data_IF_813385745849
#
_entry.id   IF_813385745849
#
_cell.length_a   1.000
_cell.length_b   1.000
_cell.length_c   1.000
_cell.angle_alpha   90.00
_cell.angle_beta   90.00
_cell.angle_gamma   90.00
#
_symmetry.space_group_name_H-M   'P 1'
#
loop_
_entity.id
_entity.type
_entity.pdbx_description
1 polymer ?
#
# COMPACT_ATOMS: atom_id res chain seq x y z
N UNK A 1 71.67 -24.27 -46.62
CA UNK A 1 71.92 -25.15 -45.21
C UNK A 1 72.34 -24.03 -44.06
N UNK A 2 70.83 -23.34 -43.90
CA UNK A 2 70.87 -21.88 -43.05
C UNK A 2 69.95 -21.79 -41.99
N UNK A 3 69.30 -22.33 -41.89
CA UNK A 3 68.01 -22.70 -41.09
C UNK A 3 67.86 -22.49 -40.12
N UNK A 4 68.43 -23.37 -39.56
CA UNK A 4 69.05 -24.15 -37.98
C UNK A 4 70.10 -23.18 -37.33
N UNK A 5 70.81 -22.30 -38.16
CA UNK A 5 71.69 -21.62 -37.32
C UNK A 5 70.69 -19.87 -37.24
N UNK A 6 70.43 -19.59 -37.82
CA UNK A 6 69.27 -18.60 -37.41
C UNK A 6 68.27 -18.52 -36.43
N UNK A 7 67.98 -19.58 -36.11
CA UNK A 7 66.96 -20.05 -35.03
C UNK A 7 67.72 -20.23 -33.90
N UNK A 8 69.16 -20.59 -33.83
CA UNK A 8 69.67 -20.77 -32.61
C UNK A 8 70.22 -19.55 -32.16
N UNK A 9 70.62 -18.58 -33.29
CA UNK A 9 70.99 -17.28 -33.01
C UNK A 9 70.05 -16.05 -32.19
N UNK A 10 68.62 -16.76 -32.91
CA UNK A 10 67.51 -15.81 -32.18
C UNK A 10 67.14 -15.79 -30.90
N UNK A 11 67.00 -17.37 -30.75
CA UNK A 11 66.75 -17.90 -29.23
C UNK A 11 68.04 -17.19 -28.26
N UNK A 12 69.20 -17.26 -28.42
CA UNK A 12 70.25 -16.49 -27.44
C UNK A 12 69.90 -15.70 -27.38
N UNK A 13 69.52 -14.53 -28.50
CA UNK A 13 69.65 -12.95 -28.09
C UNK A 13 68.17 -12.95 -28.04
N UNK A 14 66.77 -14.00 -27.62
CA UNK A 14 65.78 -13.32 -26.81
C UNK A 14 66.32 -14.22 -25.26
N UNK A 15 66.81 -14.93 -25.28
CA UNK A 15 67.44 -15.19 -23.88
C UNK A 15 68.38 -14.62 -22.84
N UNK A 16 68.99 -13.82 -23.55
CA UNK A 16 69.72 -12.70 -23.24
C UNK A 16 69.12 -11.49 -22.61
N UNK A 17 68.31 -11.09 -23.73
CA UNK A 17 67.70 -10.15 -23.18
C UNK A 17 66.36 -10.20 -21.88
N UNK A 18 66.09 -11.17 -22.23
CA UNK A 18 65.03 -11.68 -20.94
C UNK A 18 65.91 -12.41 -19.58
N UNK A 19 67.02 -12.46 -19.40
CA UNK A 19 68.26 -12.72 -18.72
C UNK A 19 68.27 -10.89 -18.20
N UNK A 20 68.75 -10.21 -19.03
CA UNK A 20 68.86 -8.98 -18.32
C UNK A 20 67.30 -8.51 -17.81
N UNK A 21 66.38 -8.41 -18.46
CA UNK A 21 64.61 -7.95 -17.43
C UNK A 21 64.60 -8.60 -16.75
N UNK A 22 64.81 -9.42 -15.79
CA UNK A 22 64.69 -9.94 -14.65
C UNK A 22 64.71 -9.25 -13.09
N UNK A 23 63.21 -9.15 -12.58
CA UNK A 23 62.69 -8.45 -11.38
C UNK A 23 64.18 -8.65 -10.50
N UNK A 24 64.55 -7.55 -9.98
CA UNK A 24 65.51 -7.85 -8.48
C UNK A 24 64.72 -8.40 -7.54
N UNK A 25 65.62 -8.94 -6.95
CA UNK A 25 65.26 -10.23 -5.69
C UNK A 25 64.05 -9.09 -5.15
N UNK A 26 64.52 -7.87 -4.58
CA UNK A 26 64.03 -6.53 -3.88
C UNK A 26 62.39 -6.48 -4.81
N UNK A 27 62.44 -5.61 -5.55
CA UNK A 27 61.48 -6.28 -6.82
C UNK A 27 60.24 -7.15 -6.64
N UNK A 28 61.13 -8.47 -6.95
CA UNK A 28 60.03 -9.63 -6.44
C UNK A 28 59.23 -9.77 -5.39
N UNK A 29 60.30 -9.67 -3.90
CA UNK A 29 59.91 -9.42 -2.61
C UNK A 29 58.79 -8.27 -2.48
N UNK A 30 59.22 -6.70 -3.51
CA UNK A 30 58.12 -6.03 -3.00
C UNK A 30 56.46 -6.42 -4.01
N UNK A 31 56.75 -7.15 -4.99
CA UNK A 31 55.45 -7.65 -5.51
C UNK A 31 54.55 -8.74 -4.89
N UNK A 32 55.67 -9.95 -4.04
CA UNK A 32 55.32 -10.92 -3.25
C UNK A 32 54.73 -10.20 -1.68
N UNK A 33 54.62 -9.01 -1.70
CA UNK A 33 54.71 -8.30 -0.31
C UNK A 33 53.12 -7.46 -0.61
N UNK A 34 53.22 -7.11 -1.79
CA UNK A 34 51.60 -6.43 -2.58
C UNK A 34 50.65 -7.37 -3.03
N UNK A 35 50.88 -9.18 -2.71
CA UNK A 35 49.90 -9.55 -2.11
C UNK A 35 48.29 -8.59 -1.89
N UNK A 36 47.94 -8.16 -2.15
CA UNK A 36 46.48 -6.93 -1.63
C UNK A 36 46.10 -8.26 -0.14
N UNK A 37 46.29 -7.84 0.54
CA UNK A 37 45.26 -8.81 1.81
C UNK A 37 44.02 -8.73 2.00
N UNK A 38 43.30 -8.57 0.56
CA UNK A 38 42.15 -8.19 0.56
C UNK A 38 41.35 -9.26 1.90
N UNK A 39 41.42 -9.25 2.88
CA UNK A 39 41.06 -9.80 3.98
C UNK A 39 39.69 -10.19 4.22
N UNK A 40 38.67 -10.69 3.97
CA UNK A 40 37.35 -11.33 4.28
C UNK A 40 36.79 -10.25 5.31
N UNK A 41 35.70 -9.08 4.77
CA UNK A 41 35.39 -8.24 6.33
C UNK A 41 34.85 -9.49 7.34
N UNK A 42 34.96 -9.41 8.61
CA UNK A 42 34.68 -9.96 9.58
C UNK A 42 33.45 -10.53 9.30
N UNK A 43 32.95 -11.60 10.12
CA UNK A 43 31.48 -12.15 10.05
C UNK A 43 30.43 -11.33 10.57
N UNK A 44 30.72 -10.34 11.06
CA UNK A 44 29.96 -9.26 12.35
C UNK A 44 29.64 -8.12 11.20
N UNK A 45 29.95 -7.64 10.25
CA UNK A 45 30.27 -7.02 9.17
C UNK A 45 29.42 -7.48 8.26
N UNK A 46 29.55 -8.67 8.13
CA UNK A 46 29.04 -9.17 6.70
C UNK A 46 27.07 -9.71 7.27
N UNK A 47 26.99 -9.37 8.73
CA UNK A 47 26.00 -9.53 9.33
C UNK A 47 25.34 -8.29 9.39
N UNK A 48 26.22 -7.06 9.58
CA UNK A 48 24.94 -5.85 9.59
C UNK A 48 25.14 -5.10 8.37
N UNK A 49 25.73 -5.86 7.26
CA UNK A 49 25.28 -5.26 6.02
C UNK A 49 23.78 -6.08 5.38
N UNK A 50 23.83 -7.63 5.64
CA UNK A 50 22.57 -8.35 5.27
C UNK A 50 21.52 -7.35 6.58
N UNK A 51 21.84 -7.22 7.57
CA UNK A 51 20.78 -6.77 8.55
C UNK A 51 20.33 -5.25 7.90
N UNK A 52 21.14 -4.82 7.27
CA UNK A 52 20.64 -3.10 6.79
C UNK A 52 20.06 -3.29 5.28
N UNK A 53 20.08 -4.49 4.38
CA UNK A 53 19.75 -4.55 3.55
C UNK A 53 18.63 -5.28 3.49
N UNK A 54 18.15 -5.83 4.80
CA UNK A 54 16.92 -6.37 4.92
C UNK A 54 16.17 -5.63 5.66
N UNK A 55 16.41 -4.59 6.37
CA UNK A 55 15.39 -3.51 6.75
C UNK A 55 15.29 -2.76 5.92
N UNK A 56 16.02 -2.16 5.30
CA UNK A 56 16.11 -1.58 3.89
C UNK A 56 14.78 -1.85 3.11
N UNK A 57 14.55 -2.82 2.64
CA UNK A 57 14.08 -3.39 1.62
C UNK A 57 12.59 -3.56 2.11
N UNK A 58 12.25 -4.37 3.58
CA UNK A 58 11.40 -4.58 4.55
C UNK A 58 10.77 -2.76 4.17
N UNK A 59 11.50 -1.83 4.11
CA UNK A 59 10.75 -0.28 4.25
C UNK A 59 10.32 0.12 2.97
N UNK A 60 10.99 -0.81 1.97
CA UNK A 60 10.49 0.01 0.30
C UNK A 60 8.88 -1.39 0.42
N UNK A 61 9.19 -2.48 0.66
CA UNK A 61 8.29 -3.15 0.15
C UNK A 61 7.09 -3.23 1.18
N UNK A 62 6.86 -2.58 2.37
CA UNK A 62 5.84 -2.20 3.11
C UNK A 62 5.20 -1.87 2.55
N UNK A 63 4.02 -2.97 2.16
CA UNK A 63 2.20 -2.42 1.26
C UNK A 63 1.88 -1.29 2.25
N UNK A 64 1.99 0.04 1.17
CA UNK A 64 1.60 1.09 1.51
C UNK A 64 -0.30 0.48 1.94
N UNK A 65 -0.78 0.52 2.85
CA UNK A 65 -2.51 0.27 2.84
C UNK A 65 -3.14 1.38 2.16
N UNK A 66 -3.26 0.78 0.68
CA UNK A 66 -4.35 1.16 -0.45
C UNK A 66 -5.48 0.77 -0.31
N UNK A 67 -6.53 2.07 0.48
CA UNK A 67 -7.89 1.33 0.55
C UNK A 67 -8.15 1.15 -0.56
N UNK A 68 -8.75 -0.28 -0.05
CA UNK A 68 -9.82 -0.89 -1.20
C UNK A 68 -11.36 -0.70 -1.33
N UNK A 69 -11.10 -0.09 -2.05
CA UNK A 69 -12.99 0.57 -2.03
C UNK A 69 -13.83 -0.60 -2.43
N UNK A 70 -13.28 -1.71 -3.14
CA UNK A 70 -14.27 -3.10 -3.51
C UNK A 70 -14.30 -3.60 -2.11
N UNK A 71 -13.44 -4.06 -1.06
CA UNK A 71 -13.50 -4.41 -0.05
C UNK A 71 -14.73 -3.98 1.07
N UNK A 72 -14.61 -2.31 1.01
CA UNK A 72 -15.62 -1.16 1.44
C UNK A 72 -17.04 -1.67 0.95
N UNK A 73 -17.16 -1.80 -0.52
CA UNK A 73 -18.46 -1.81 -1.01
C UNK A 73 -18.70 -3.08 -0.79
N UNK A 74 -17.98 -4.81 -0.67
CA UNK A 74 -18.21 -5.90 -0.12
C UNK A 74 -18.78 -5.68 1.29
N UNK A 75 -18.44 -5.01 2.26
CA UNK A 75 -18.81 -4.67 3.67
C UNK A 75 -19.84 -4.15 3.53
N UNK A 76 -20.15 -3.34 3.05
CA UNK A 76 -21.78 -2.44 2.87
C UNK A 76 -23.33 -3.44 2.36
N UNK A 77 -22.45 -4.00 1.81
CA UNK A 77 -23.34 -5.15 0.61
C UNK A 77 -23.66 -6.16 2.04
N UNK A 78 -23.09 -6.55 2.40
CA UNK A 78 -23.14 -7.43 3.87
C UNK A 78 -23.92 -7.19 4.54
N UNK A 79 -23.80 -5.87 5.00
CA UNK A 79 -24.32 -5.09 6.36
C UNK A 79 -25.57 -4.82 5.76
N UNK A 80 -25.93 -4.19 4.38
CA UNK A 80 -27.20 -4.08 4.18
C UNK A 80 -28.22 -5.54 3.83
N UNK A 81 -27.39 -6.08 3.33
CA UNK A 81 -28.51 -8.08 3.48
C UNK A 81 -28.81 -8.41 4.80
N UNK A 82 -27.75 -7.98 6.07
CA UNK A 82 -27.94 -8.43 7.44
C UNK A 82 -29.00 -8.04 7.89
N UNK A 83 -29.66 -6.62 7.67
CA UNK A 83 -30.80 -6.08 7.89
C UNK A 83 -31.14 -5.89 9.70
N UNK A 84 -29.62 -5.61 10.29
CA UNK A 84 -29.49 -5.37 11.31
C UNK A 84 -30.27 -3.83 11.96
N UNK A 85 -30.60 -4.22 13.19
CA UNK A 85 -31.92 -2.86 13.88
C UNK A 85 -31.25 -1.84 14.16
N UNK A 86 -31.58 -0.66 14.38
CA UNK A 86 -31.38 0.50 14.31
C UNK A 86 -30.84 0.73 15.76
N UNK A 87 -30.12 1.22 16.38
CA UNK A 87 -29.53 1.99 17.54
C UNK A 87 -30.77 2.74 18.05
N UNK A 88 -30.99 3.85 16.90
CA UNK A 88 -31.48 4.96 17.14
C UNK A 88 -32.67 5.37 16.35
N UNK A 89 -34.23 5.02 16.83
CA UNK A 89 -35.00 5.41 15.90
C UNK A 89 -35.26 6.55 15.93
N UNK A 90 -35.16 7.23 14.74
CA UNK A 90 -35.33 8.93 14.69
C UNK A 90 -35.90 8.97 13.30
N UNK A 91 -36.67 9.93 13.06
CA UNK A 91 -36.70 10.36 11.44
C UNK A 91 -35.77 11.94 11.12
N UNK A 92 -34.94 12.26 12.30
CA UNK A 92 -34.37 13.42 11.97
C UNK A 92 -32.80 12.75 12.27
N UNK A 93 -31.96 13.56 11.42
CA UNK A 93 -30.30 13.33 11.43
C UNK A 93 -29.67 14.07 12.55
N UNK A 94 -30.16 15.11 13.60
CA UNK A 94 -29.64 15.85 13.97
C UNK A 94 -30.19 15.11 15.74
N UNK A 95 -31.01 14.24 15.62
CA UNK A 95 -31.07 13.74 16.95
C UNK A 95 -30.48 11.83 16.68
N UNK A 96 -30.55 11.57 15.41
CA UNK A 96 -29.56 10.64 15.24
C UNK A 96 -28.30 10.87 15.59
N UNK A 97 -27.24 11.86 14.75
CA UNK A 97 -26.37 12.51 15.74
C UNK A 97 -25.88 12.60 16.81
N UNK A 98 -26.89 13.32 17.70
CA UNK A 98 -26.79 13.46 18.98
C UNK A 98 -25.99 12.30 19.93
N UNK A 99 -27.69 11.08 19.84
CA UNK A 99 -27.39 9.55 20.08
C UNK A 99 -26.52 9.37 19.52
N UNK A 100 -25.59 9.40 18.17
CA UNK A 100 -24.34 9.09 17.68
C UNK A 100 -22.95 9.71 18.20
N UNK A 101 -22.41 9.81 19.20
CA UNK A 101 -21.89 11.24 19.59
C UNK A 101 -20.71 10.29 19.46
N UNK A 102 -19.57 9.52 19.32
CA UNK A 102 -19.21 8.94 19.22
C UNK A 102 -18.62 9.43 17.71
N UNK A 103 -19.40 9.13 16.70
CA UNK A 103 -18.77 9.49 15.65
C UNK A 103 -17.75 11.12 15.67
N UNK A 104 -16.62 10.61 15.53
CA UNK A 104 -15.63 12.06 15.01
C UNK A 104 -15.63 12.98 14.26
N UNK A 105 -17.06 12.98 13.50
CA UNK A 105 -17.44 13.40 12.82
C UNK A 105 -19.19 14.08 12.79
N UNK A 106 -19.52 15.04 12.12
CA UNK A 106 -20.76 15.61 12.05
C UNK A 106 -21.81 14.63 10.81
N UNK A 107 -23.03 14.36 10.51
CA UNK A 107 -23.45 13.57 9.56
C UNK A 107 -23.98 14.78 8.52
N UNK A 108 -23.41 14.09 7.42
CA UNK A 108 -24.12 14.82 6.47
C UNK A 108 -25.22 14.83 5.81
N UNK A 109 -26.08 15.69 4.93
CA UNK A 109 -27.52 15.67 4.72
C UNK A 109 -26.81 15.78 3.13
N UNK A 110 -26.73 14.45 2.48
CA UNK A 110 -25.69 14.43 1.19
C UNK A 110 -26.64 15.00 0.10
N UNK A 111 -26.03 16.03 -0.60
CA UNK A 111 -26.31 16.61 -2.07
C UNK A 111 -27.09 15.54 -3.12
N UNK A 112 -26.80 14.05 -2.93
CA UNK A 112 -27.51 13.16 -3.57
C UNK A 112 -28.54 12.58 -3.29
N UNK A 113 -28.86 12.96 -2.24
CA UNK A 113 -30.27 12.01 -1.32
C UNK A 113 -31.73 13.56 -1.39
N UNK A 114 -32.17 13.50 -2.68
CA UNK A 114 -33.23 14.26 -2.71
C UNK A 114 -33.96 14.01 -1.15
N UNK A 115 -34.31 15.11 -0.41
CA UNK A 115 -34.56 15.07 0.82
C UNK A 115 -36.02 14.79 0.66
N UNK A 116 -36.82 15.16 -0.58
CA UNK A 116 -38.07 14.84 -1.02
C UNK A 116 -38.57 13.50 -0.71
N UNK A 117 -37.69 12.62 -1.50
CA UNK A 117 -37.29 11.37 -1.64
C UNK A 117 -37.38 10.55 -1.05
N UNK A 118 -36.41 10.70 0.06
CA UNK A 118 -35.90 9.84 1.24
C UNK A 118 -36.79 10.64 2.67
N UNK A 119 -37.24 9.66 3.06
CA UNK A 119 -37.58 9.44 5.00
C UNK A 119 -36.45 8.72 5.74
N UNK A 120 -35.30 9.62 6.76
CA UNK A 120 -34.91 9.05 7.78
C UNK A 120 -35.29 8.12 8.62
N UNK A 121 -34.90 6.70 8.66
CA UNK A 121 -35.77 5.96 9.78
C UNK A 121 -34.93 5.96 10.99
N UNK A 122 -33.88 5.51 10.95
CA UNK A 122 -32.84 5.92 12.72
C UNK A 122 -31.51 5.20 12.02
N UNK A 123 -30.34 5.51 12.70
CA UNK A 123 -29.58 5.34 13.01
C UNK A 123 -28.75 3.99 13.58
N UNK A 124 -27.08 3.72 13.32
CA UNK A 124 -26.77 2.38 14.41
C UNK A 124 -25.32 3.02 13.94
N UNK A 125 -24.43 2.77 14.90
CA UNK A 125 -22.46 2.60 14.33
C UNK A 125 -22.31 1.15 14.07
N UNK A 126 -21.44 1.35 12.51
CA UNK A 126 -20.58 0.82 12.27
C UNK A 126 -19.26 0.69 12.23
N UNK A 127 -19.00 -0.04 11.70
CA UNK A 127 -17.31 0.02 11.15
C UNK A 127 -17.20 0.03 9.49
N UNK A 128 -16.94 0.82 8.82
CA UNK A 128 -16.08 0.19 7.41
C UNK A 128 -14.46 0.72 7.43
N UNK A 129 -13.70 -0.30 7.02
CA UNK A 129 -12.33 -0.23 7.11
C UNK A 129 -11.46 -0.27 8.04
N UNK A 130 -11.82 -0.85 9.83
CA UNK A 130 -11.40 -0.84 10.84
C UNK A 130 -12.20 0.73 11.45
N UNK A 131 -12.84 1.71 10.93
CA UNK A 131 -12.88 2.76 11.74
C UNK A 131 -14.43 3.06 12.02
N UNK A 132 -14.88 3.47 12.75
CA UNK A 132 -16.14 4.01 13.44
C UNK A 132 -16.76 4.63 12.03
N UNK A 133 -18.16 4.03 11.74
CA UNK A 133 -19.28 4.61 10.68
C UNK A 133 -20.47 4.99 11.44
N UNK A 134 -21.16 5.89 10.60
CA UNK A 134 -22.82 5.96 10.89
C UNK A 134 -23.32 4.52 9.57
N UNK A 135 -24.55 3.89 10.00
CA UNK A 135 -24.96 3.30 9.20
C UNK A 135 -26.81 4.05 9.56
N UNK A 136 -27.07 4.69 8.83
CA UNK A 136 -28.74 5.09 8.69
C UNK A 136 -29.60 4.05 7.61
N UNK A 137 -30.50 3.95 7.61
CA UNK A 137 -31.85 3.40 7.00
C UNK A 137 -32.49 4.55 6.57
N UNK A 138 -33.14 4.56 5.37
CA UNK A 138 -33.70 5.65 4.69
C UNK A 138 -34.81 4.80 3.96
N UNK A 139 -36.15 5.35 4.00
CA UNK A 139 -36.91 4.64 3.01
C UNK A 139 -37.34 5.84 1.73
N UNK A 140 -37.88 5.02 0.58
CA UNK A 140 -38.48 5.73 -0.11
C UNK A 140 -40.13 5.68 0.19
N UNK A 141 -40.63 7.07 0.40
CA UNK A 141 -42.00 7.11 1.32
C UNK A 141 -43.16 6.80 0.31
N UNK A 142 -42.77 6.62 -1.44
CA UNK A 142 -43.78 5.87 -2.31
C UNK A 142 -43.61 4.61 -2.51
N UNK A 143 -42.54 4.16 -2.79
CA UNK A 143 -42.48 2.41 -3.09
C UNK A 143 -42.26 1.80 -1.53
N UNK A 144 -41.99 2.49 -0.63
CA UNK A 144 -41.16 2.08 0.96
C UNK A 144 -40.41 1.34 0.69
N UNK A 145 -39.41 1.21 -0.48
CA UNK A 145 -37.87 0.62 -0.61
C UNK A 145 -37.27 1.25 0.89
N UNK A 146 -36.73 0.39 1.30
CA UNK A 146 -35.77 0.62 2.37
C UNK A 146 -34.17 0.46 1.81
N UNK A 147 -33.37 1.35 2.12
CA UNK A 147 -31.98 1.61 1.72
C UNK A 147 -31.17 1.84 2.94
N UNK A 148 -29.60 1.15 3.14
CA UNK A 148 -28.98 1.52 3.79
C UNK A 148 -27.66 2.59 3.37
N UNK A 149 -27.61 3.47 4.22
CA UNK A 149 -26.98 4.79 4.02
C UNK A 149 -25.83 5.50 4.64
N UNK A 150 -24.48 5.09 4.19
CA UNK A 150 -23.32 5.06 4.96
C UNK A 150 -21.96 6.39 5.44
N UNK A 151 -22.07 6.53 5.91
CA UNK A 151 -21.11 7.74 6.23
C UNK A 151 -19.69 7.45 6.95
N UNK A 152 -18.37 7.91 6.90
CA UNK A 152 -17.23 7.50 7.58
C UNK A 152 -16.64 8.35 6.88
N UNK A 153 -15.77 9.06 8.01
CA UNK A 153 -14.73 9.82 8.03
C UNK A 153 -13.34 9.14 7.51
N UNK A 154 -12.99 9.21 6.26
CA UNK A 154 -11.30 8.79 5.93
C UNK A 154 -10.52 9.89 5.89
N UNK A 155 -9.41 9.28 5.78
CA UNK A 155 -8.13 10.68 5.63
C UNK A 155 -8.33 11.35 4.40
N UNK A 156 -7.43 12.33 4.36
CA UNK A 156 -7.51 13.32 3.05
C UNK A 156 -6.91 12.36 1.59
N UNK A 157 -5.66 12.29 1.78
CA UNK A 157 -5.15 11.39 1.51
C UNK A 157 -5.68 10.17 0.21
N UNK A 158 -6.63 9.19 1.19
CA UNK A 158 -7.30 8.12 1.20
C UNK A 158 -9.07 8.37 -0.03
N UNK A 159 -9.21 10.05 0.31
CA UNK A 159 -10.32 11.03 -0.33
C UNK A 159 -10.02 11.57 -1.64
N UNK A 160 -8.26 11.60 -1.87
CA UNK A 160 -8.03 12.74 -2.78
C UNK A 160 -8.18 12.18 -4.41
N UNK A 161 -7.76 10.55 -4.05
CA UNK A 161 -7.76 10.10 -5.37
C UNK A 161 -8.99 9.41 -5.65
N UNK A 162 -10.24 9.21 -4.84
CA UNK A 162 -11.49 8.98 -4.91
C UNK A 162 -12.47 9.96 -5.99
N UNK A 163 -13.08 9.83 -6.69
CA UNK A 163 -14.36 10.31 -7.45
C UNK A 163 -15.57 9.63 -6.78
N UNK A 164 -16.12 8.92 -7.34
CA UNK A 164 -17.35 7.81 -7.01
C UNK A 164 -17.25 6.62 -7.98
N UNK A 165 -17.82 5.59 -7.31
CA UNK A 165 -17.65 4.29 -7.74
C UNK A 165 -19.03 3.43 -7.57
N UNK A 166 -19.47 2.81 -8.39
CA UNK A 166 -21.08 1.96 -8.50
C UNK A 166 -20.72 0.28 -8.78
N UNK A 167 -20.93 -0.63 -7.97
CA UNK A 167 -20.53 -2.15 -7.90
C UNK A 167 -21.67 -3.02 -7.54
N UNK A 168 -22.11 -3.73 -8.01
CA UNK A 168 -23.30 -4.87 -7.87
C UNK A 168 -22.56 -6.31 -7.51
N UNK A 169 -22.75 -6.53 -6.06
CA UNK A 169 -22.30 -7.27 -5.19
C UNK A 169 -23.17 -8.06 -4.44
N UNK A 170 -23.53 -9.50 -4.41
CA UNK A 170 -24.45 -10.31 -4.45
C UNK A 170 -25.98 -10.07 -4.22
N UNK A 171 -26.34 -9.35 -5.34
CA UNK A 171 -27.43 -8.69 -5.84
C UNK A 171 -27.97 -7.59 -5.33
N UNK A 172 -26.99 -6.76 -4.17
CA UNK A 172 -26.66 -5.65 -3.50
C UNK A 172 -26.70 -4.40 -4.74
N UNK A 173 -26.80 -3.77 -4.98
CA UNK A 173 -26.15 -2.09 -5.64
C UNK A 173 -25.48 -1.42 -5.01
N UNK A 174 -24.41 -1.13 -5.02
CA UNK A 174 -23.49 -0.17 -3.90
C UNK A 174 -23.32 0.87 -4.44
N UNK A 175 -23.51 2.33 -3.92
CA UNK A 175 -22.73 3.33 -4.66
C UNK A 175 -22.20 3.87 -3.65
N UNK A 176 -20.43 4.46 -3.95
CA UNK A 176 -19.96 5.07 -3.47
C UNK A 176 -19.58 6.57 -4.07
N UNK A 177 -19.29 7.56 -3.03
CA UNK A 177 -19.00 8.62 -3.61
C UNK A 177 -18.39 9.56 -2.32
N UNK A 178 -17.70 10.68 -2.61
CA UNK A 178 -16.82 11.25 -1.30
C UNK A 178 -18.22 12.87 -1.51
N UNK A 179 -17.92 13.09 -0.44
CA UNK A 179 -18.40 14.71 -0.02
C UNK A 179 -17.79 14.88 1.28
N UNK A 180 -18.21 16.54 1.37
CA UNK A 180 -17.63 17.26 2.38
C UNK A 180 -16.66 16.49 3.74
N UNK A 181 -15.32 15.95 2.85
CA UNK A 181 -14.34 14.78 3.54
C UNK A 181 -15.23 13.23 4.10
N UNK A 182 -16.00 13.29 4.32
CA UNK A 182 -16.46 12.25 4.33
C UNK A 182 -16.72 11.29 3.08
N UNK A 183 -16.35 9.31 3.15
CA UNK A 183 -17.00 8.72 2.31
C UNK A 183 -18.62 8.09 2.81
N UNK A 184 -19.25 8.38 1.49
CA UNK A 184 -20.61 8.36 1.52
C UNK A 184 -20.78 6.58 1.39
N UNK A 185 -21.72 6.03 1.56
CA UNK A 185 -22.22 4.37 0.60
C UNK A 185 -23.90 4.16 0.96
N UNK A 186 -24.30 3.80 -0.37
CA UNK A 186 -25.57 3.86 -0.56
C UNK A 186 -25.75 2.31 -0.69
N UNK A 187 -26.45 1.75 0.03
CA UNK A 187 -26.87 0.10 -0.90
C UNK A 187 -28.19 -0.16 -1.03
N UNK A 188 -28.64 -0.38 -1.81
CA UNK A 188 -29.73 -0.82 -2.55
C UNK A 188 -30.23 -1.86 -3.58
#
# INVERSE_FOLDING_TARGET
MDNDTQKSALNSQLQSHYLQQQLTPAQLKALKQLKINRQAPPKLVIGAIAATIFLSAALIFYPSATLDYASISQQIAYNHNAKLQMEVLSPTMSEVQGRLNRLGFSLVSSKKLDPKKWQLIGGRYCNINGKIAAQMQIAHPETKAVYTFYQAKMSKEMLENFSESETAIDGVKVKLWREKGLLMGLAF
#
